data_IF_138353989661
#
_entry.id   IF_138353989661
#
_cell.length_a   1.000
_cell.length_b   1.000
_cell.length_c   1.000
_cell.angle_alpha   90.00
_cell.angle_beta   90.00
_cell.angle_gamma   90.00
#
_symmetry.space_group_name_H-M   'P 1'
#
loop_
_entity.id
_entity.type
_entity.pdbx_description
1 polymer ?
#
# COMPACT_ATOMS: atom_id res chain seq x y z
N UNK A 1 -36.51 -43.69 3.62
CA UNK A 1 -35.70 -44.08 3.83
C UNK A 1 -33.83 -43.31 3.35
N UNK A 2 -34.60 -42.35 3.49
CA UNK A 2 -33.54 -41.49 2.67
C UNK A 2 -33.09 -39.92 3.04
N UNK A 3 -33.70 -39.65 4.24
CA UNK A 3 -33.86 -38.33 4.12
C UNK A 3 -33.14 -37.95 5.95
N UNK A 4 -32.42 -39.16 6.60
CA UNK A 4 -32.08 -38.98 8.06
C UNK A 4 -30.58 -38.07 7.74
N UNK A 5 -29.92 -39.04 6.32
CA UNK A 5 -28.35 -38.71 6.40
C UNK A 5 -27.56 -37.43 6.19
N UNK A 6 -28.76 -36.48 5.51
CA UNK A 6 -28.29 -35.26 5.14
C UNK A 6 -27.93 -34.60 7.01
N UNK A 7 -28.96 -34.48 7.31
CA UNK A 7 -29.35 -34.33 8.84
C UNK A 7 -27.91 -34.01 10.11
N UNK A 8 -27.37 -35.53 9.82
CA UNK A 8 -26.65 -35.74 10.50
C UNK A 8 -25.06 -35.37 10.12
N UNK A 9 -24.65 -35.13 9.24
CA UNK A 9 -23.49 -34.40 8.43
C UNK A 9 -23.28 -32.84 9.16
N UNK A 10 -24.57 -32.61 9.09
CA UNK A 10 -24.51 -31.00 9.72
C UNK A 10 -24.33 -30.77 11.31
N UNK A 11 -23.91 -31.88 11.83
CA UNK A 11 -24.47 -31.90 13.38
C UNK A 11 -22.85 -31.55 13.67
N UNK A 12 -21.95 -31.91 12.90
CA UNK A 12 -20.09 -32.07 13.16
C UNK A 12 -19.36 -30.90 12.58
N UNK A 13 -20.01 -30.07 12.07
CA UNK A 13 -18.89 -29.14 11.14
C UNK A 13 -18.84 -27.41 12.28
N UNK A 14 -17.94 -27.32 12.95
CA UNK A 14 -17.91 -26.34 13.73
C UNK A 14 -18.12 -25.02 12.40
N UNK A 15 -18.56 -24.16 13.20
CA UNK A 15 -18.89 -22.70 12.23
C UNK A 15 -17.38 -22.30 11.02
N UNK A 16 -16.21 -22.81 11.95
CA UNK A 16 -15.04 -22.40 10.97
C UNK A 16 -14.88 -23.67 9.61
N UNK A 17 -15.51 -25.02 9.68
CA UNK A 17 -15.46 -25.63 8.61
C UNK A 17 -16.31 -25.11 7.56
N UNK A 18 -17.74 -24.70 7.92
CA UNK A 18 -18.58 -24.26 7.11
C UNK A 18 -18.27 -22.87 6.38
N UNK A 19 -17.50 -22.08 7.07
CA UNK A 19 -16.80 -20.87 6.39
C UNK A 19 -16.17 -21.64 5.39
N UNK A 20 -14.94 -22.31 5.80
CA UNK A 20 -13.91 -22.87 4.81
C UNK A 20 -14.45 -23.37 3.75
N UNK A 21 -15.64 -24.62 3.73
CA UNK A 21 -16.16 -24.65 2.97
C UNK A 21 -16.92 -23.78 1.48
N UNK A 22 -17.93 -22.41 2.51
CA UNK A 22 -18.41 -21.59 1.45
C UNK A 22 -17.30 -21.01 0.84
N UNK A 23 -15.99 -20.56 1.41
CA UNK A 23 -14.87 -20.09 0.77
C UNK A 23 -14.39 -20.52 -0.38
N UNK A 24 -14.19 -21.78 0.03
CA UNK A 24 -13.25 -22.99 -1.38
C UNK A 24 -14.52 -23.20 -2.42
N UNK A 25 -15.68 -22.94 -2.20
CA UNK A 25 -16.89 -23.24 -3.06
C UNK A 25 -16.87 -22.24 -4.36
N UNK A 26 -16.14 -20.75 -3.52
CA UNK A 26 -16.96 -19.34 -4.35
C UNK A 26 -15.52 -18.95 -5.04
N UNK A 27 -14.07 -19.43 -4.48
CA UNK A 27 -12.54 -19.51 -4.29
C UNK A 27 -11.96 -20.72 -4.66
N UNK A 28 -11.99 -21.78 -5.43
CA UNK A 28 -11.10 -23.14 -5.61
C UNK A 28 -9.84 -22.93 -5.45
N UNK A 29 -9.42 -21.75 -5.96
CA UNK A 29 -7.97 -21.81 -5.67
C UNK A 29 -7.10 -20.72 -4.56
N UNK A 30 -8.29 -20.17 -4.14
CA UNK A 30 -7.74 -18.79 -2.58
C UNK A 30 -7.14 -18.01 -3.61
N UNK A 31 -7.13 -18.04 -4.60
CA UNK A 31 -6.38 -17.01 -5.46
C UNK A 31 -7.12 -15.29 -4.63
N UNK A 32 -8.19 -15.38 -5.04
CA UNK A 32 -9.29 -13.87 -3.93
C UNK A 32 -9.13 -14.08 -3.05
N UNK A 33 -8.93 -14.84 -2.26
CA UNK A 33 -8.69 -14.78 -0.69
C UNK A 33 -7.95 -14.08 -0.31
N UNK A 34 -5.81 -15.08 -1.13
CA UNK A 34 -4.80 -14.09 -0.75
C UNK A 34 -4.67 -12.50 -1.33
N UNK A 35 -4.98 -12.38 -2.52
CA UNK A 35 -5.15 -11.31 -2.88
C UNK A 35 -5.64 -10.03 -1.99
N UNK A 36 -6.89 -10.40 -1.41
CA UNK A 36 -7.71 -9.77 -0.36
C UNK A 36 -7.26 -9.50 0.74
N UNK A 37 -6.62 -10.65 1.25
CA UNK A 37 -6.16 -10.80 2.73
C UNK A 37 -4.63 -9.89 2.54
N UNK A 38 -3.97 -10.11 1.47
CA UNK A 38 -2.38 -9.36 1.25
C UNK A 38 -2.70 -7.84 1.08
N UNK A 39 -4.13 -7.05 0.57
CA UNK A 39 -4.53 -6.38 0.21
C UNK A 39 -4.73 -5.08 1.58
N UNK A 40 -5.37 -6.00 2.77
CA UNK A 40 -5.57 -5.93 4.23
C UNK A 40 -4.62 -6.21 5.21
N UNK A 41 -3.86 -6.71 4.96
CA UNK A 41 -2.30 -7.41 5.96
C UNK A 41 -1.76 -5.90 5.58
N UNK A 42 -1.04 -5.75 4.72
CA UNK A 42 -0.04 -5.10 4.61
C UNK A 42 -0.21 -3.66 5.00
N UNK A 43 -0.98 -2.58 4.50
CA UNK A 43 -1.45 -1.53 5.28
C UNK A 43 -2.38 -1.69 6.87
N UNK A 44 -2.84 -2.91 7.52
CA UNK A 44 -3.13 -2.89 9.01
C UNK A 44 -1.67 -3.20 9.52
N UNK A 45 -0.98 -4.31 9.15
CA UNK A 45 0.03 -4.02 9.72
C UNK A 45 1.28 -3.06 9.71
N UNK A 46 1.15 -2.31 8.70
CA UNK A 46 1.90 -0.88 8.66
C UNK A 46 1.67 0.00 9.66
N UNK A 47 0.35 0.27 9.40
CA UNK A 47 -0.42 0.75 10.43
C UNK A 47 -0.50 0.35 12.11
N UNK A 48 -0.78 -0.69 12.31
CA UNK A 48 -0.15 -1.67 13.79
C UNK A 48 1.32 -0.96 13.93
N UNK A 49 2.01 -1.45 13.36
CA UNK A 49 3.85 -0.68 13.84
C UNK A 49 3.84 0.53 13.56
N UNK A 50 3.23 1.83 13.14
CA UNK A 50 3.41 2.47 13.38
C UNK A 50 2.38 3.22 14.65
N UNK A 51 1.25 2.80 14.99
CA UNK A 51 0.41 2.75 15.70
C UNK A 51 1.47 2.42 17.38
N UNK A 52 1.99 1.15 17.39
CA UNK A 52 3.13 1.02 18.60
C UNK A 52 4.17 1.86 18.65
N UNK A 53 4.74 2.65 17.82
CA UNK A 53 5.87 3.50 17.32
C UNK A 53 5.53 4.63 18.19
N UNK A 54 4.48 5.16 18.12
CA UNK A 54 3.81 6.35 18.66
C UNK A 54 3.36 6.80 19.81
N UNK A 55 3.72 5.53 20.96
CA UNK A 55 3.09 5.09 21.91
C UNK A 55 4.84 5.90 22.73
N UNK A 56 6.05 6.02 21.89
CA UNK A 56 7.25 6.64 22.04
C UNK A 56 7.48 7.98 21.45
N UNK A 57 7.25 8.39 20.54
CA UNK A 57 7.11 9.56 19.48
C UNK A 57 5.28 10.05 19.33
N UNK A 58 5.04 10.95 19.04
CA UNK A 58 3.94 11.18 18.37
C UNK A 58 4.76 11.56 17.22
N UNK A 59 3.45 11.04 15.80
CA UNK A 59 4.05 10.91 14.03
C UNK A 59 3.21 11.93 13.81
N UNK A 60 3.36 12.80 12.50
CA UNK A 60 3.21 13.74 11.96
C UNK A 60 1.70 13.07 11.25
N UNK A 61 0.75 13.40 10.81
CA UNK A 61 -0.68 13.10 10.25
C UNK A 61 0.04 12.40 9.36
N UNK A 62 0.63 13.11 8.34
CA UNK A 62 0.73 12.61 6.96
C UNK A 62 2.14 11.26 6.96
N UNK A 63 2.87 11.02 7.92
CA UNK A 63 3.17 9.53 8.04
C UNK A 63 1.97 8.69 8.09
N UNK A 64 1.02 8.62 8.68
CA UNK A 64 0.08 7.85 9.00
C UNK A 64 -0.84 7.47 7.33
N UNK A 65 -0.88 8.40 6.68
CA UNK A 65 -2.00 8.91 5.67
C UNK A 65 -0.92 8.60 4.27
N UNK A 66 0.42 8.01 4.01
CA UNK A 66 1.56 7.85 3.35
C UNK A 66 1.66 6.21 3.62
N UNK A 67 1.43 5.71 5.09
CA UNK A 67 1.61 4.45 5.17
C UNK A 67 0.69 3.68 4.70
N UNK A 68 -1.04 4.50 4.85
CA UNK A 68 -1.87 3.52 4.75
C UNK A 68 -1.81 3.47 2.86
N UNK A 69 -1.72 5.03 1.69
CA UNK A 69 -1.88 4.78 0.47
C UNK A 69 -0.53 4.01 -0.02
N UNK A 70 0.53 4.23 0.23
CA UNK A 70 1.84 3.40 0.51
C UNK A 70 1.92 1.60 0.25
N UNK A 71 1.74 1.57 1.13
CA UNK A 71 1.11 0.22 1.47
C UNK A 71 0.34 -0.65 0.26
N UNK A 72 -0.92 -0.13 0.84
CA UNK A 72 -2.00 -0.50 -0.20
C UNK A 72 -1.29 -0.53 -1.76
N UNK A 73 -1.07 0.60 -2.42
CA UNK A 73 -0.96 0.75 -3.83
C UNK A 73 0.84 -0.12 -3.79
N UNK A 74 1.35 -0.20 -2.98
CA UNK A 74 2.63 -1.50 -3.12
C UNK A 74 2.19 -2.61 -3.16
N UNK A 75 1.33 -3.29 -1.96
CA UNK A 75 0.64 -4.40 -2.57
C UNK A 75 0.02 -4.81 -3.80
N UNK A 76 -0.57 -3.66 -4.32
CA UNK A 76 -1.45 -4.61 -5.70
C UNK A 76 -0.75 -3.90 -6.74
N UNK A 77 0.26 -3.20 -6.77
CA UNK A 77 1.11 -2.48 -8.02
C UNK A 77 2.59 -3.39 -8.19
N UNK A 78 2.87 -3.70 -7.19
CA UNK A 78 4.48 -4.21 -7.23
C UNK A 78 4.16 -5.86 -7.67
N UNK A 79 4.41 -6.50 -9.11
CA UNK A 79 3.62 -7.40 -9.57
C UNK A 79 5.13 -8.81 -10.24
N UNK A 80 6.64 -8.49 -9.98
CA UNK A 80 7.50 -8.50 -10.32
C UNK A 80 7.41 -10.26 -10.33
N UNK A 81 8.50 -11.01 -11.05
CA UNK A 81 8.02 -12.12 -11.33
C UNK A 81 9.14 -13.13 -9.89
N UNK A 82 10.26 -12.17 -9.87
CA UNK A 82 11.13 -12.77 -9.43
C UNK A 82 11.29 -11.82 -7.44
N UNK A 83 11.69 -12.41 -6.41
CA UNK A 83 11.90 -11.86 -5.31
C UNK A 83 12.79 -10.48 -5.08
N UNK A 84 13.80 -10.97 -5.76
CA UNK A 84 14.65 -9.67 -5.97
C UNK A 84 14.28 -8.88 -6.66
N UNK A 85 13.89 -8.68 -7.96
CA UNK A 85 13.03 -7.92 -9.15
C UNK A 85 12.38 -6.70 -7.94
N UNK A 86 11.37 -7.85 -6.73
CA UNK A 86 10.25 -7.18 -6.42
C UNK A 86 10.92 -6.08 -5.28
N UNK A 87 12.03 -6.78 -4.10
CA UNK A 87 13.10 -5.82 -3.67
C UNK A 87 13.07 -4.35 -4.45
N UNK A 88 14.07 -4.69 -5.55
CA UNK A 88 14.15 -3.95 -6.57
C UNK A 88 13.24 -2.82 -7.09
N UNK A 89 12.34 -2.93 -7.08
CA UNK A 89 10.71 -2.26 -7.56
C UNK A 89 10.48 -1.01 -6.26
N UNK A 90 10.33 -2.09 -4.73
CA UNK A 90 9.95 -1.46 -4.24
C UNK A 90 10.68 -0.51 -3.57
N UNK A 91 12.59 -0.73 -3.87
CA UNK A 91 13.22 0.08 -3.11
C UNK A 91 13.52 1.17 -4.29
N UNK A 92 13.32 1.49 -5.35
CA UNK A 92 13.10 2.20 -6.66
C UNK A 92 11.80 3.35 -5.98
N UNK A 93 11.16 2.56 -5.61
CA UNK A 93 9.51 3.27 -5.29
C UNK A 93 9.28 3.81 -3.98
N UNK A 94 9.80 3.42 -2.66
CA UNK A 94 10.71 3.97 -1.75
C UNK A 94 11.53 5.28 -1.86
N UNK A 95 12.21 5.61 -2.66
CA UNK A 95 12.77 6.68 -2.96
C UNK A 95 12.42 7.55 -4.03
N UNK A 96 11.74 7.16 -4.88
CA UNK A 96 10.48 7.97 -5.73
C UNK A 96 9.54 8.28 -4.72
N UNK A 97 9.04 7.90 -4.38
CA UNK A 97 7.95 8.68 -3.16
C UNK A 97 8.61 8.69 -1.89
N UNK A 98 9.56 9.25 -1.09
CA UNK A 98 10.15 10.23 -0.62
C UNK A 98 10.74 11.50 -1.12
N UNK A 99 11.42 11.54 -2.23
CA UNK A 99 11.50 12.21 -3.58
C UNK A 99 10.46 13.45 -3.81
N UNK A 100 8.96 12.81 -3.87
CA UNK A 100 8.02 13.25 -4.14
C UNK A 100 7.40 13.79 -2.68
N UNK A 101 7.01 13.39 -1.32
CA UNK A 101 6.50 14.12 -0.69
C UNK A 101 7.21 15.11 -0.17
N UNK A 102 8.81 15.10 -0.27
CA UNK A 102 9.46 16.21 0.05
C UNK A 102 9.67 17.28 -0.89
N UNK A 103 9.81 17.13 -2.22
CA UNK A 103 9.34 17.90 -3.24
C UNK A 103 8.32 18.80 -2.88
N UNK A 104 7.13 18.35 -3.08
CA UNK A 104 5.70 18.53 -2.40
C UNK A 104 5.63 19.13 -1.08
N UNK A 105 6.40 18.81 -0.07
CA UNK A 105 6.77 19.91 1.41
C UNK A 105 7.61 21.31 1.53
N UNK A 106 8.37 21.35 0.41
CA UNK A 106 9.08 22.13 -0.27
C UNK A 106 8.52 23.39 -1.10
N UNK A 107 7.98 22.78 -1.96
CA UNK A 107 6.77 23.62 -2.85
C UNK A 107 5.43 24.55 -2.23
N UNK A 108 4.82 23.40 -1.02
CA UNK A 108 4.10 23.87 -0.20
C UNK A 108 3.77 25.67 -0.16
N UNK A 109 4.81 26.42 -0.11
CA UNK A 109 4.87 27.93 0.43
C UNK A 109 4.16 28.62 -1.17
N UNK A 110 4.26 27.61 -2.11
CA UNK A 110 4.30 28.53 -3.70
C UNK A 110 3.27 27.76 -4.58
N UNK A 111 1.91 27.48 -4.07
CA UNK A 111 0.69 26.55 -4.78
C UNK A 111 0.83 26.58 -6.30
N UNK A 112 1.41 27.43 -6.88
CA UNK A 112 1.48 27.38 -8.66
C UNK A 112 2.24 26.64 -9.22
N UNK A 113 3.60 26.90 -8.23
CA UNK A 113 4.66 26.03 -8.21
C UNK A 113 4.27 24.35 -8.06
N UNK A 114 3.49 24.02 -7.15
CA UNK A 114 3.85 23.05 -6.44
C UNK A 114 2.46 22.22 -7.40
N UNK A 115 1.78 23.04 -8.26
CA UNK A 115 1.10 22.30 -8.91
C UNK A 115 2.09 21.88 -10.66
N UNK A 116 2.26 23.41 -11.20
CA UNK A 116 3.51 22.98 -12.10
C UNK A 116 4.40 21.23 -12.08
N UNK A 117 4.97 21.41 -10.79
CA UNK A 117 5.55 20.52 -9.93
C UNK A 117 4.41 19.08 -10.04
N UNK A 118 3.29 19.19 -9.45
CA UNK A 118 2.79 18.15 -9.43
C UNK A 118 2.25 17.31 -10.99
N UNK A 119 2.29 18.43 -11.84
CA UNK A 119 1.79 18.09 -13.28
C UNK A 119 3.49 17.21 -13.82
N UNK A 120 4.35 17.86 -13.87
CA UNK A 120 5.41 17.01 -14.10
C UNK A 120 5.37 15.91 -13.66
N UNK A 121 5.23 15.52 -12.67
CA UNK A 121 5.68 14.18 -11.56
C UNK A 121 3.99 13.64 -12.18
N UNK A 122 2.82 14.02 -12.74
CA UNK A 122 2.08 13.23 -13.09
C UNK A 122 2.29 12.86 -14.37
N UNK A 123 3.08 13.63 -15.55
CA UNK A 123 3.73 13.15 -16.67
C UNK A 123 4.60 12.35 -16.56
N UNK A 124 5.96 12.77 -16.09
CA UNK A 124 6.66 11.58 -15.41
C UNK A 124 6.38 10.07 -15.32
N UNK A 125 5.40 10.08 -14.13
CA UNK A 125 4.68 8.87 -13.93
C UNK A 125 3.87 7.95 -15.12
N UNK A 126 3.54 9.04 -16.02
CA UNK A 126 2.73 8.13 -17.47
C UNK A 126 3.78 7.93 -17.51
N UNK A 127 4.78 8.70 -18.36
CA UNK A 127 6.12 8.41 -19.13
C UNK A 127 6.80 7.24 -18.53
N UNK A 128 6.98 6.66 -17.33
CA UNK A 128 7.43 5.71 -16.88
C UNK A 128 6.87 4.21 -16.94
N UNK A 129 5.53 4.45 -17.99
CA UNK A 129 4.34 3.55 -18.06
C UNK A 129 5.56 2.61 -19.29
N UNK A 130 5.86 3.01 -20.01
CA UNK A 130 6.84 2.53 -20.92
C UNK A 130 7.73 1.77 -20.16
N UNK A 131 8.10 1.72 -19.39
CA UNK A 131 8.94 0.85 -18.84
C UNK A 131 8.63 -0.33 -18.46
N UNK A 132 7.66 -0.60 -18.60
CA UNK A 132 6.56 -1.61 -18.46
C UNK A 132 6.14 -2.44 -16.85
N UNK A 133 5.74 -3.02 -16.42
CA UNK A 133 4.99 -3.29 -14.82
C UNK A 133 5.93 -2.60 -13.77
N UNK A 134 6.72 -2.23 -13.64
CA UNK A 134 7.71 -1.80 -12.65
C UNK A 134 7.49 -0.39 -12.65
N UNK A 135 7.83 0.39 -13.97
CA UNK A 135 7.78 2.03 -14.24
C UNK A 135 5.87 2.16 -14.01
N UNK A 136 4.89 1.30 -14.13
CA UNK A 136 3.94 1.73 -13.80
C UNK A 136 3.69 1.78 -12.73
N UNK A 137 4.38 0.30 -11.20
CA UNK A 137 3.96 0.21 -10.08
C UNK A 137 4.82 1.99 -9.29
N UNK A 138 6.29 2.23 -9.77
CA UNK A 138 6.76 3.09 -9.27
C UNK A 138 6.87 4.49 -9.52
N UNK A 139 6.01 5.16 -10.62
CA UNK A 139 4.95 5.87 -11.22
C UNK A 139 4.18 6.36 -10.41
N UNK A 140 2.81 4.88 -10.07
CA UNK A 140 1.61 5.38 -9.19
C UNK A 140 2.33 5.48 -7.66
N UNK A 141 3.25 5.01 -7.36
CA UNK A 141 3.75 5.51 -6.15
C UNK A 141 4.44 6.83 -5.82
N UNK A 142 4.92 7.37 -6.72
CA UNK A 142 5.53 8.45 -6.78
C UNK A 142 4.54 9.54 -6.78
N UNK A 143 3.24 9.32 -7.62
CA UNK A 143 2.15 10.48 -8.17
C UNK A 143 1.19 10.41 -6.71
N UNK A 144 0.97 9.39 -5.69
CA UNK A 144 0.35 9.58 -5.07
C UNK A 144 0.59 10.23 -3.60
N UNK A 145 2.26 9.61 -3.53
CA UNK A 145 3.40 9.84 -2.51
C UNK A 145 2.99 11.99 -2.37
N UNK A 146 3.42 12.11 -3.80
CA UNK A 146 3.13 14.04 -4.42
C UNK A 146 1.70 13.95 -3.78
N UNK A 147 0.57 13.42 -4.32
CA UNK A 147 -0.52 14.09 -3.74
C UNK A 147 -0.74 14.04 -2.41
N UNK A 148 -0.48 12.81 -1.55
CA UNK A 148 -0.44 13.22 0.01
C UNK A 148 0.03 14.19 0.52
N UNK A 149 1.49 14.23 0.52
CA UNK A 149 2.22 15.48 0.73
C UNK A 149 1.92 17.07 0.45
N UNK A 150 0.85 17.29 -1.16
CA UNK A 150 0.52 18.39 -1.03
C UNK A 150 -0.81 18.42 -0.68
N UNK A 151 -1.24 17.69 -0.41
CA UNK A 151 -2.58 17.62 0.81
C UNK A 151 -2.52 18.30 1.87
N UNK A 152 -1.60 17.22 2.75
CA UNK A 152 -1.29 16.97 3.74
C UNK A 152 -0.27 17.98 4.40
N UNK A 153 0.51 19.10 3.52
CA UNK A 153 1.62 19.85 4.02
C UNK A 153 2.39 19.83 4.89
N UNK A 154 2.85 18.77 4.88
CA UNK A 154 3.50 18.22 6.22
C UNK A 154 4.89 19.51 5.93
N UNK A 155 5.47 19.70 7.11
CA UNK A 155 6.87 20.59 7.38
C UNK A 155 7.96 20.03 6.57
N UNK A 156 8.94 20.56 6.31
CA UNK A 156 9.87 19.72 5.87
C UNK A 156 10.92 19.51 6.94
N UNK A 157 10.66 19.35 8.26
CA UNK A 157 11.19 18.95 9.34
C UNK A 157 10.82 17.26 9.55
N UNK A 158 9.57 17.57 9.44
CA UNK A 158 8.48 16.27 9.03
C UNK A 158 9.31 14.84 8.44
N UNK A 159 9.88 15.21 7.11
CA UNK A 159 10.22 13.99 6.16
C UNK A 159 11.42 13.17 6.59
N UNK A 160 11.88 13.12 7.57
CA UNK A 160 12.38 12.32 8.11
C UNK A 160 11.74 10.96 8.83
N UNK A 161 10.13 11.67 9.44
CA UNK A 161 10.07 10.68 9.79
C UNK A 161 8.50 9.95 9.07
N UNK A 162 8.28 11.04 7.82
CA UNK A 162 7.24 10.31 6.56
C UNK A 162 8.33 9.19 5.85
N UNK A 163 9.47 9.47 5.85
CA UNK A 163 10.45 8.70 5.17
C UNK A 163 10.42 7.18 5.93
N UNK A 164 10.57 7.11 7.22
CA UNK A 164 10.86 6.24 7.99
C UNK A 164 8.79 5.25 7.98
N UNK A 165 8.18 6.05 7.61
CA UNK A 165 6.67 5.50 7.50
C UNK A 165 6.81 4.78 5.78
N UNK A 166 7.00 5.53 5.10
CA UNK A 166 7.12 4.99 3.57
C UNK A 166 8.11 3.38 3.70
N UNK A 167 8.82 3.35 4.44
CA UNK A 167 10.61 2.26 4.74
C UNK A 167 9.19 1.18 5.16
N UNK A 168 8.82 1.64 6.27
CA UNK A 168 7.37 0.30 6.45
C UNK A 168 6.64 -0.30 5.92
N UNK A 169 5.95 1.08 5.55
CA UNK A 169 4.53 0.71 4.60
C UNK A 169 5.41 -0.56 3.35
N UNK A 170 6.57 -0.29 2.70
CA UNK A 170 7.35 -1.05 0.99
C UNK A 170 7.56 -2.15 1.88
N UNK A 171 8.25 -2.45 3.33
CA UNK A 171 8.57 -3.51 3.13
C UNK A 171 7.90 -5.24 3.75
N UNK A 172 6.26 -4.37 4.19
CA UNK A 172 5.54 -4.94 4.46
C UNK A 172 4.74 -5.90 3.44
#
# INVERSE_FOLDING_TARGET
MATSDISERARGDGLPARLLDRIAASDPALSRLRLASRAMLSPGLSGALLGGFTLLHPLPIAAYGMTAVISFTGSMSVRDRSVRAQTVTRAIAAVAAIASVLLASLLSPIPLVADLAFLAVIFAAVYARQYGPRGFSVGMIAFMAYFIGDYLRPTPSDIGWIAMAIVVAIAV
#
